data_IF_736154926767
#
_entry.id   IF_736154926767
#
_cell.length_a   1.000
_cell.length_b   1.000
_cell.length_c   1.000
_cell.angle_alpha   90.00
_cell.angle_beta   90.00
_cell.angle_gamma   90.00
#
_symmetry.space_group_name_H-M   'P 1'
#
loop_
_entity.id
_entity.type
_entity.pdbx_description
1 polymer ?
#
# COMPACT_ATOMS: atom_id res chain seq x y z
N UNK A 1 11.03 -12.81 -5.32
CA UNK A 1 9.97 -12.26 -5.49
C UNK A 1 9.76 -10.96 -5.40
N UNK A 2 8.89 -10.68 -6.53
CA UNK A 2 8.87 -8.63 -7.07
C UNK A 2 8.60 -7.95 -5.90
N UNK A 3 8.57 -6.60 -6.00
CA UNK A 3 7.79 -5.73 -5.35
C UNK A 3 6.37 -5.36 -6.46
N UNK A 4 5.22 -4.79 -6.35
CA UNK A 4 4.68 -4.30 -6.82
C UNK A 4 4.20 -2.83 -6.61
N UNK A 5 4.45 -2.33 -7.19
CA UNK A 5 4.08 -0.29 -7.06
C UNK A 5 2.47 -0.32 -7.66
N UNK A 6 1.81 0.28 -6.95
CA UNK A 6 0.64 1.00 -7.75
C UNK A 6 0.70 2.35 -7.21
N UNK A 7 0.62 3.45 -8.39
CA UNK A 7 0.10 4.24 -8.33
C UNK A 7 -1.13 5.15 -8.38
N UNK A 8 -2.02 5.52 -7.20
CA UNK A 8 -3.62 5.29 -6.96
C UNK A 8 -3.69 6.75 -7.24
N UNK A 9 -2.83 7.79 -7.03
CA UNK A 9 -3.23 9.25 -7.32
C UNK A 9 -4.65 9.67 -8.10
N UNK A 10 -4.53 9.19 -9.11
CA UNK A 10 -5.51 9.55 -10.36
C UNK A 10 -6.83 8.93 -9.81
N UNK A 11 -6.94 8.21 -8.87
CA UNK A 11 -8.00 7.36 -8.62
C UNK A 11 -8.55 7.82 -7.22
N UNK A 12 -7.76 8.14 -6.21
CA UNK A 12 -7.59 8.11 -4.50
C UNK A 12 -6.46 8.71 -4.71
N UNK A 13 -6.21 9.13 -3.22
CA UNK A 13 -5.29 9.98 -2.11
C UNK A 13 -5.38 9.31 -0.76
N UNK A 14 -4.47 8.11 -0.76
CA UNK A 14 -4.80 7.56 0.62
C UNK A 14 -4.43 8.22 1.55
N UNK A 15 -5.21 8.14 2.21
CA UNK A 15 -5.08 9.02 4.06
C UNK A 15 -4.68 7.90 4.84
N UNK A 16 -3.76 8.50 5.69
CA UNK A 16 -3.11 7.75 6.80
C UNK A 16 -4.16 6.50 7.63
N UNK A 17 -5.47 7.06 7.28
CA UNK A 17 -6.55 6.41 8.30
C UNK A 17 -7.09 4.73 7.18
N UNK A 18 -6.83 5.49 5.61
CA UNK A 18 -7.13 4.35 4.77
C UNK A 18 -6.05 3.26 4.56
N UNK A 19 -4.79 3.78 4.93
CA UNK A 19 -3.87 2.83 4.93
C UNK A 19 -3.62 2.05 5.79
N UNK A 20 -4.05 2.47 7.03
CA UNK A 20 -4.38 1.59 8.03
C UNK A 20 -5.44 0.72 8.05
N UNK A 21 -5.91 0.83 7.16
CA UNK A 21 -7.52 0.10 7.57
C UNK A 21 -7.17 -1.19 6.51
N UNK A 22 -6.15 -0.80 5.12
CA UNK A 22 -5.94 -1.55 4.61
C UNK A 22 -4.85 -2.78 5.04
N UNK A 23 -3.90 -2.21 5.69
CA UNK A 23 -2.94 -2.92 6.61
C UNK A 23 -3.55 -4.16 7.79
N UNK A 24 -4.76 -3.79 8.29
CA UNK A 24 -5.40 -4.58 8.74
C UNK A 24 -6.59 -5.36 8.55
N UNK A 25 -7.00 -5.63 7.55
CA UNK A 25 -7.45 -5.83 6.34
C UNK A 25 -7.01 -6.98 5.71
N UNK A 26 -5.46 -6.92 5.50
CA UNK A 26 -4.78 -7.83 4.70
C UNK A 26 -3.34 -7.94 5.83
N UNK A 27 -3.41 -8.90 7.07
CA UNK A 27 -2.55 -8.65 7.86
C UNK A 27 -1.21 -9.41 7.26
N UNK A 28 -1.57 -10.36 6.39
CA UNK A 28 -0.58 -10.82 5.41
C UNK A 28 0.34 -10.33 4.58
N UNK A 29 0.24 -9.28 4.44
CA UNK A 29 0.66 -8.32 3.57
C UNK A 29 1.59 -7.52 4.08
N UNK A 30 2.77 -7.14 3.15
CA UNK A 30 3.78 -6.43 3.71
C UNK A 30 2.89 -4.53 2.53
N UNK A 31 2.14 -3.86 3.39
CA UNK A 31 1.91 -2.18 2.65
C UNK A 31 3.05 -1.56 3.48
N UNK A 32 3.35 -0.95 2.18
CA UNK A 32 4.18 0.18 2.03
C UNK A 32 3.84 1.39 1.47
N UNK A 33 3.29 2.65 2.10
CA UNK A 33 3.42 4.20 1.40
C UNK A 33 4.35 4.69 1.02
N UNK A 34 4.88 5.18 0.43
CA UNK A 34 6.02 5.82 0.09
C UNK A 34 5.90 7.35 0.06
N UNK A 35 6.45 8.16 -0.02
CA UNK A 35 6.40 9.98 0.43
C UNK A 35 6.01 10.60 -1.22
N UNK A 36 5.62 9.99 -2.10
CA UNK A 36 4.84 10.52 -3.77
C UNK A 36 3.67 9.62 -3.45
N UNK A 37 2.59 8.87 -2.27
CA UNK A 37 1.91 8.43 -2.38
C UNK A 37 0.99 7.09 -2.84
N UNK A 38 2.13 6.81 -3.47
CA UNK A 38 2.01 5.39 -3.83
C UNK A 38 2.16 4.21 -3.13
N UNK A 39 1.34 2.63 -3.41
CA UNK A 39 1.51 2.13 -2.65
C UNK A 39 2.25 0.91 -3.44
N UNK A 40 3.09 0.19 -2.32
CA UNK A 40 3.89 -0.74 -2.28
C UNK A 40 3.39 -2.01 -2.08
N UNK A 41 3.22 -3.09 -2.79
CA UNK A 41 3.00 -4.49 -2.12
C UNK A 41 4.13 -5.34 -2.12
N UNK A 42 4.78 -5.51 -0.71
CA UNK A 42 6.09 -6.33 -0.46
C UNK A 42 5.23 -7.66 -0.68
N UNK A 43 6.28 -8.81 -1.70
CA UNK A 43 5.75 -10.52 -1.26
C UNK A 43 6.12 -11.13 0.21
N UNK A 44 5.54 -11.61 0.47
CA UNK A 44 5.89 -12.95 1.83
C UNK A 44 7.01 -12.91 1.63
N UNK A 45 7.86 -13.19 2.68
CA UNK A 45 9.09 -13.30 2.56
C UNK A 45 9.30 -15.38 3.40
#
# INVERSE_FOLDING_TARGET
>A
MTAITLNLNSVVQLTSEQFYQLCEEHPELKLERNANGELIVMPPT
#
